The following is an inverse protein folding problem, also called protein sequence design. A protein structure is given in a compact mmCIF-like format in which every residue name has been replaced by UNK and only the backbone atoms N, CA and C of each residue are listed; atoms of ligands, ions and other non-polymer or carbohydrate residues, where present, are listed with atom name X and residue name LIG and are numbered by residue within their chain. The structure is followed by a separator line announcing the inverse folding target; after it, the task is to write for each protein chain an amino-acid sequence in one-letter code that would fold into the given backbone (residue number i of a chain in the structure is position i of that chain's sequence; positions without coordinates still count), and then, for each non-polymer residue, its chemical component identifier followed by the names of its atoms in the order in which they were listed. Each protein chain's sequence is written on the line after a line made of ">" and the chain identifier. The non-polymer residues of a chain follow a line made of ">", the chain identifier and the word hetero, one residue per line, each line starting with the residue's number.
data_IF_980876807049
#
_entry.id   IF_980876807049
#
_cell.length_a   1.000
_cell.length_b   1.000
_cell.length_c   1.000
_cell.angle_alpha   90.00
_cell.angle_beta   90.00
_cell.angle_gamma   90.00
#
_symmetry.space_group_name_H-M   'P 1'
#
loop_
_entity.id
_entity.type
_entity.pdbx_description
1 polymer ?
#
# COMPACT_ATOMS: atom_id res chain seq x y z
N UNK A 1 -16.85 -40.64 60.11
CA UNK A 1 -17.58 -40.91 59.36
C UNK A 1 -17.33 -40.96 57.96
N UNK A 2 -16.27 -41.65 57.47
CA UNK A 2 -16.46 -42.51 56.70
C UNK A 2 -17.93 -42.75 55.58
N UNK A 3 -17.73 -42.32 54.28
CA UNK A 3 -17.18 -43.47 52.69
C UNK A 3 -17.03 -42.58 51.86
N UNK A 4 -15.77 -42.54 51.32
CA UNK A 4 -15.74 -43.41 49.89
C UNK A 4 -15.96 -42.88 48.22
N UNK A 5 -15.08 -42.80 47.45
CA UNK A 5 -15.37 -43.32 46.33
C UNK A 5 -15.92 -44.27 45.67
N UNK A 6 -15.94 -44.27 44.18
CA UNK A 6 -15.08 -44.71 43.09
C UNK A 6 -15.54 -43.84 41.71
N UNK A 7 -14.57 -43.48 40.80
CA UNK A 7 -14.25 -43.96 39.70
C UNK A 7 -15.71 -43.86 38.50
N UNK A 8 -15.02 -43.35 36.96
CA UNK A 8 -15.28 -43.83 35.94
C UNK A 8 -15.07 -42.99 34.40
N UNK A 9 -13.38 -43.27 34.23
CA UNK A 9 -12.90 -42.78 32.96
C UNK A 9 -13.61 -41.80 31.68
N UNK A 10 -12.45 -40.98 31.06
CA UNK A 10 -13.37 -40.35 29.84
C UNK A 10 -12.91 -41.03 28.89
N UNK A 11 -14.04 -41.07 27.52
CA UNK A 11 -14.05 -42.00 26.44
C UNK A 11 -13.23 -40.98 25.41
N UNK A 12 -12.16 -41.18 25.08
CA UNK A 12 -11.77 -40.43 23.57
C UNK A 12 -12.46 -41.38 22.48
N UNK A 13 -12.87 -40.49 21.92
CA UNK A 13 -13.06 -40.79 20.61
C UNK A 13 -12.91 -40.09 19.70
N UNK A 14 -11.40 -40.34 18.70
CA UNK A 14 -10.80 -39.94 17.98
C UNK A 14 -11.88 -40.09 16.85
N UNK A 15 -12.58 -38.84 16.02
CA UNK A 15 -13.24 -38.96 14.66
C UNK A 15 -12.35 -37.93 13.42
N UNK A 16 -11.68 -38.60 12.63
CA UNK A 16 -10.97 -37.92 12.11
C UNK A 16 -11.71 -37.21 10.72
N UNK A 17 -11.38 -35.79 10.43
CA UNK A 17 -11.78 -34.65 9.11
C UNK A 17 -12.81 -35.66 7.84
N UNK A 18 -13.60 -34.44 7.35
CA UNK A 18 -12.98 -34.03 6.46
C UNK A 18 -12.69 -32.76 5.98
N UNK A 19 -11.74 -31.46 6.09
CA UNK A 19 -12.11 -30.43 5.75
C UNK A 19 -12.57 -30.68 4.36
N UNK A 20 -13.51 -29.22 3.91
CA UNK A 20 -14.11 -28.67 2.83
C UNK A 20 -12.98 -27.28 2.19
N UNK A 21 -12.40 -28.22 1.55
CA UNK A 21 -11.71 -26.94 0.72
C UNK A 21 -11.99 -26.56 -0.38
N UNK A 22 -12.64 -25.60 -0.75
CA UNK A 22 -13.01 -24.75 -1.82
C UNK A 22 -11.77 -25.02 -2.88
N UNK A 23 -11.62 -26.07 -3.56
CA UNK A 23 -10.54 -25.40 -5.13
C UNK A 23 -10.55 -24.98 -6.04
N UNK A 24 -10.60 -23.44 -5.87
CA UNK A 24 -10.61 -22.84 -7.02
C UNK A 24 -9.70 -23.07 -7.95
N UNK A 25 -9.89 -23.98 -8.65
CA UNK A 25 -8.98 -23.86 -10.16
C UNK A 25 -8.93 -22.68 -10.82
N UNK A 26 -8.03 -21.84 -11.10
CA UNK A 26 -8.17 -20.76 -11.72
C UNK A 26 -7.10 -21.48 -13.39
N UNK A 27 -8.43 -22.49 -13.66
CA UNK A 27 -7.47 -22.42 -15.36
C UNK A 27 -7.38 -21.37 -16.30
N UNK A 28 -6.18 -20.83 -16.86
CA UNK A 28 -6.27 -19.70 -17.98
C UNK A 28 -6.92 -20.13 -19.02
N UNK A 29 -8.23 -19.10 -18.91
CA UNK A 29 -9.02 -19.44 -20.24
C UNK A 29 -8.20 -19.01 -21.57
N UNK A 30 -7.11 -19.66 -22.16
CA UNK A 30 -6.74 -19.38 -22.90
C UNK A 30 -7.35 -19.24 -24.31
N UNK A 31 -7.82 -17.67 -24.79
CA UNK A 31 -8.34 -17.40 -26.00
C UNK A 31 -7.83 -18.32 -26.85
N UNK A 32 -8.49 -19.12 -27.55
CA UNK A 32 -8.26 -19.96 -28.81
C UNK A 32 -8.05 -19.10 -29.80
N UNK A 33 -6.61 -19.26 -30.57
CA UNK A 33 -6.56 -18.27 -31.61
C UNK A 33 -7.07 -19.37 -32.75
N UNK A 34 -7.65 -18.83 -33.38
CA UNK A 34 -7.88 -19.09 -35.08
C UNK A 34 -8.42 -20.65 -35.37
N UNK A 35 -9.65 -20.85 -35.85
CA UNK A 35 -9.52 -22.00 -36.54
C UNK A 35 -9.16 -22.41 -37.86
N UNK A 36 -8.24 -23.60 -37.78
CA UNK A 36 -7.54 -23.74 -38.76
C UNK A 36 -8.56 -24.62 -39.43
N UNK A 37 -8.75 -24.63 -41.09
CA UNK A 37 -9.44 -24.83 -42.03
C UNK A 37 -8.27 -25.74 -42.67
N UNK A 38 -7.98 -26.80 -43.81
CA UNK A 38 -7.72 -27.42 -44.47
C UNK A 38 -6.41 -27.96 -44.50
N UNK A 39 -6.18 -29.12 -45.25
CA UNK A 39 -5.17 -29.98 -45.33
C UNK A 39 -4.27 -29.43 -46.52
N UNK A 40 -3.09 -29.01 -46.65
CA UNK A 40 -1.83 -28.81 -47.42
C UNK A 40 -1.42 -27.47 -47.01
N UNK A 41 -0.47 -27.53 -46.59
CA UNK A 41 0.24 -26.26 -46.61
C UNK A 41 1.89 -26.78 -45.48
N UNK A 42 3.02 -26.76 -46.41
CA UNK A 42 4.33 -26.69 -46.18
C UNK A 42 5.02 -26.49 -44.63
N UNK A 43 5.56 -27.33 -43.63
CA UNK A 43 6.22 -27.21 -42.16
C UNK A 43 7.37 -26.31 -42.25
N UNK A 44 6.75 -24.67 -42.76
CA UNK A 44 7.75 -23.72 -42.54
C UNK A 44 7.47 -22.96 -41.25
N UNK A 45 7.82 -23.19 -40.17
CA UNK A 45 7.07 -22.63 -38.93
C UNK A 45 8.63 -21.56 -38.62
N UNK A 46 8.71 -20.83 -39.45
CA UNK A 46 9.42 -19.65 -38.43
C UNK A 46 8.33 -18.95 -38.19
N UNK A 47 8.44 -18.87 -36.76
CA UNK A 47 8.01 -17.83 -35.89
C UNK A 47 8.62 -16.89 -36.07
N UNK A 48 8.39 -15.42 -36.76
CA UNK A 48 8.44 -13.97 -36.26
C UNK A 48 9.18 -14.03 -34.95
N UNK A 49 10.26 -13.43 -34.55
CA UNK A 49 10.23 -12.90 -33.52
C UNK A 49 9.79 -11.83 -32.92
N UNK A 50 9.02 -12.30 -31.80
CA UNK A 50 8.03 -12.34 -31.07
C UNK A 50 8.25 -10.74 -30.79
N UNK A 51 8.44 -9.14 -31.44
CA UNK A 51 9.12 -7.88 -30.95
C UNK A 51 9.40 -7.80 -29.44
N UNK A 52 10.22 -7.05 -29.31
CA UNK A 52 10.82 -6.87 -27.71
C UNK A 52 10.20 -5.57 -27.80
N UNK A 53 9.39 -5.24 -27.85
CA UNK A 53 8.73 -4.19 -27.05
C UNK A 53 8.49 -4.55 -25.63
N UNK A 54 9.73 -3.78 -24.95
CA UNK A 54 9.91 -3.43 -23.95
C UNK A 54 8.15 -2.84 -23.41
N UNK A 55 7.66 -3.94 -22.56
CA UNK A 55 6.55 -3.45 -22.29
C UNK A 55 7.16 -2.58 -20.51
N UNK A 56 7.22 -1.19 -21.18
CA UNK A 56 7.52 -0.41 -20.34
C UNK A 56 6.59 1.07 -19.65
N UNK A 57 5.96 0.08 -18.45
CA UNK A 57 4.18 0.88 -18.12
C UNK A 57 4.63 2.15 -18.55
N UNK A 58 3.90 2.99 -19.13
CA UNK A 58 3.40 4.24 -18.55
C UNK A 58 2.62 4.72 -17.40
N UNK A 59 3.58 4.90 -16.42
CA UNK A 59 2.57 5.23 -15.38
C UNK A 59 3.18 6.02 -14.77
N UNK A 60 3.09 7.41 -13.74
CA UNK A 60 3.68 7.94 -12.99
C UNK A 60 4.44 7.67 -12.15
N UNK A 61 3.50 6.35 -11.32
CA UNK A 61 4.25 5.66 -10.56
C UNK A 61 5.35 5.01 -10.41
N UNK A 62 6.13 4.47 -11.57
CA UNK A 62 6.87 4.12 -11.58
C UNK A 62 8.28 4.79 -12.04
N UNK A 63 7.88 6.32 -12.52
CA UNK A 63 8.69 7.44 -12.78
C UNK A 63 10.28 7.78 -11.85
N UNK A 64 10.93 8.44 -12.03
CA UNK A 64 12.11 8.76 -11.38
C UNK A 64 11.81 10.35 -11.04
N UNK A 65 11.95 10.85 -9.53
CA UNK A 65 11.75 12.29 -9.76
C UNK A 65 12.46 12.42 -8.59
N UNK A 66 12.95 13.59 -7.98
CA UNK A 66 13.10 14.39 -6.74
C UNK A 66 11.71 14.99 -6.15
N UNK A 67 11.29 15.01 -6.47
CA UNK A 67 9.83 15.90 -5.75
C UNK A 67 8.47 14.95 -6.03
N UNK A 68 8.01 14.29 -4.42
CA UNK A 68 6.96 13.77 -4.42
C UNK A 68 6.17 13.74 -3.69
N UNK A 69 4.68 14.10 -4.67
CA UNK A 69 3.95 14.56 -3.41
C UNK A 69 2.87 12.86 -2.87
N UNK A 70 2.02 13.24 -2.18
CA UNK A 70 1.38 11.80 -1.53
C UNK A 70 -0.01 12.05 -2.68
N UNK A 71 -0.43 11.35 -2.95
CA UNK A 71 -1.28 10.40 -4.02
C UNK A 71 -3.05 10.06 -3.09
N UNK A 72 -2.17 9.02 -2.42
CA UNK A 72 -2.88 8.38 -0.24
C UNK A 72 -2.77 8.98 0.21
N UNK A 73 -3.92 9.55 1.43
CA UNK A 73 -3.22 9.44 2.84
C UNK A 73 -2.08 9.11 3.33
N UNK A 74 -0.85 9.50 4.01
CA UNK A 74 -0.31 8.64 4.77
C UNK A 74 -0.71 8.73 6.25
N UNK A 75 -0.69 7.63 7.07
CA UNK A 75 -1.18 7.30 8.28
C UNK A 75 -0.34 6.79 9.01
N UNK A 76 0.25 7.98 10.00
CA UNK A 76 1.43 7.60 10.68
C UNK A 76 1.21 5.88 11.83
N UNK A 77 2.53 5.40 11.66
CA UNK A 77 2.40 3.89 12.44
C UNK A 77 2.70 4.48 13.88
N UNK A 78 3.06 5.54 14.42
CA UNK A 78 3.43 6.23 15.84
C UNK A 78 1.91 7.43 15.99
N UNK A 79 2.09 7.48 17.78
CA UNK A 79 1.46 8.05 17.89
C UNK A 79 2.37 9.60 18.54
N UNK A 80 1.48 10.72 18.49
CA UNK A 80 1.79 11.91 18.56
C UNK A 80 1.89 11.67 20.07
N UNK A 81 2.90 12.81 20.58
CA UNK A 81 3.99 12.28 22.08
C UNK A 81 3.29 13.54 22.42
N UNK A 82 2.49 13.80 23.44
CA UNK A 82 2.10 14.54 24.50
C UNK A 82 2.65 14.42 26.22
N UNK A 83 3.29 15.54 26.63
CA UNK A 83 3.68 15.95 28.17
C UNK A 83 2.16 15.04 29.08
N UNK A 84 2.74 15.36 30.09
CA UNK A 84 1.32 14.69 31.24
C UNK A 84 0.07 15.56 31.07
N UNK A 85 0.68 17.42 31.37
CA UNK A 85 0.18 18.21 30.75
C UNK A 85 -0.62 18.82 29.83
N UNK A 86 -0.64 18.08 28.84
CA UNK A 86 -1.17 17.85 27.69
C UNK A 86 -0.79 18.40 26.05
N UNK A 87 0.68 19.08 26.86
CA UNK A 87 1.58 19.77 25.64
C UNK A 87 2.05 18.93 24.84
N UNK A 88 2.35 19.06 22.90
CA UNK A 88 2.65 18.66 22.45
C UNK A 88 4.39 18.23 22.73
N UNK A 89 4.45 17.54 22.27
CA UNK A 89 6.51 17.39 22.60
C UNK A 89 7.10 17.45 21.79
N UNK A 90 7.83 18.64 21.36
CA UNK A 90 8.25 18.88 20.09
C UNK A 90 9.85 18.59 19.79
N UNK A 91 10.31 18.26 18.74
CA UNK A 91 11.51 17.88 18.32
C UNK A 91 12.09 19.26 18.25
N UNK A 92 13.52 19.01 17.40
CA UNK A 92 15.04 20.28 17.53
C UNK A 92 14.17 20.92 16.07
N UNK A 93 13.10 20.35 15.17
CA UNK A 93 13.03 20.52 13.91
C UNK A 93 11.77 21.59 14.33
N UNK A 94 11.10 21.24 15.36
CA UNK A 94 9.92 22.08 15.43
C UNK A 94 8.06 21.04 15.35
N UNK A 95 8.99 19.84 14.87
CA UNK A 95 7.40 18.98 14.51
C UNK A 95 6.91 18.21 16.30
N UNK A 96 6.10 18.03 16.54
CA UNK A 96 5.57 17.00 17.66
C UNK A 96 6.27 15.59 17.15
N UNK A 97 6.98 14.79 18.47
CA UNK A 97 7.47 13.80 18.60
C UNK A 97 6.25 12.70 18.63
N UNK A 98 6.55 11.77 16.96
CA UNK A 98 5.46 10.60 16.27
C UNK A 98 4.30 11.31 16.04
N UNK A 99 4.05 12.33 15.82
CA UNK A 99 2.96 12.72 14.79
C UNK A 99 3.47 12.55 13.48
N UNK A 100 2.34 12.35 12.58
CA UNK A 100 2.84 11.92 11.33
C UNK A 100 3.76 12.55 10.23
N UNK A 101 4.35 14.18 10.25
CA UNK A 101 5.49 14.73 10.14
C UNK A 101 7.16 13.87 10.38
N UNK A 102 7.26 13.98 11.40
CA UNK A 102 8.14 13.00 12.51
C UNK A 102 8.36 11.70 12.21
N UNK A 103 7.09 10.76 12.16
CA UNK A 103 7.17 9.35 11.51
C UNK A 103 7.46 8.96 9.81
N UNK A 104 7.03 9.92 9.07
CA UNK A 104 7.20 9.61 8.14
C UNK A 104 8.74 10.61 8.24
N UNK A 105 9.32 11.42 8.43
CA UNK A 105 11.15 11.70 8.21
C UNK A 105 11.77 10.36 8.55
N UNK A 106 11.62 9.75 9.56
CA UNK A 106 12.02 8.57 10.32
C UNK A 106 11.52 7.55 9.61
N UNK A 107 10.45 7.32 8.87
CA UNK A 107 10.38 6.31 7.82
C UNK A 107 11.18 6.34 6.46
N UNK A 108 11.22 7.86 6.01
CA UNK A 108 12.47 8.15 5.00
C UNK A 108 13.61 7.84 4.99
N UNK A 109 14.13 7.99 6.58
CA UNK A 109 15.29 8.05 7.04
C UNK A 109 16.10 6.11 7.30
N UNK A 110 14.98 5.10 7.06
CA UNK A 110 15.25 4.25 7.21
C UNK A 110 15.68 3.23 6.02
N UNK A 111 16.01 4.19 4.71
CA UNK A 111 16.43 4.02 3.06
C UNK A 111 17.14 4.92 3.09
N UNK A 112 18.71 4.64 3.20
CA UNK A 112 19.99 4.93 3.17
C UNK A 112 19.37 5.94 1.38
N UNK A 113 18.86 5.07 0.47
CA UNK A 113 18.58 6.25 -0.39
C UNK A 113 18.16 7.48 -0.28
N UNK A 114 17.48 7.72 0.27
CA UNK A 114 16.41 8.63 0.85
C UNK A 114 16.89 9.52 2.38
N UNK A 115 18.11 8.86 2.59
CA UNK A 115 18.38 9.73 3.51
C UNK A 115 19.02 11.16 3.81
N UNK A 116 18.15 12.53 4.30
CA UNK A 116 18.62 13.69 3.78
C UNK A 116 17.12 14.00 3.39
N UNK A 117 15.81 13.17 3.20
CA UNK A 117 14.71 13.64 2.22
C UNK A 117 14.25 14.93 3.19
N UNK A 118 13.57 16.36 2.63
CA UNK A 118 12.79 17.02 3.13
C UNK A 118 11.21 16.78 3.31
N UNK A 119 10.33 17.05 3.74
CA UNK A 119 8.83 17.27 3.97
C UNK A 119 8.21 18.27 4.08
N UNK A 120 7.10 18.64 3.24
CA UNK A 120 6.82 19.67 3.19
C UNK A 120 5.39 19.34 3.36
N UNK A 121 4.14 20.15 3.98
CA UNK A 121 3.02 20.00 4.50
C UNK A 121 1.50 20.68 3.77
N UNK A 122 2.48 21.61 3.03
CA UNK A 122 1.97 22.05 1.95
C UNK A 122 1.77 21.11 0.25
N UNK A 123 0.28 20.23 0.10
CA UNK A 123 0.34 19.44 -0.76
C UNK A 123 -0.33 20.70 -1.55
N UNK A 124 -0.18 20.46 -2.99
CA UNK A 124 -1.24 21.68 -3.90
C UNK A 124 -2.43 21.43 -4.53
N UNK A 125 -2.74 20.43 -3.54
CA UNK A 125 -4.45 19.47 -3.67
C UNK A 125 -5.64 20.13 -4.64
N UNK A 126 -5.73 21.78 -4.33
CA UNK A 126 -6.79 22.49 -4.51
C UNK A 126 -6.48 23.08 -5.80
N UNK A 127 -4.97 23.86 -5.98
CA UNK A 127 -4.51 24.35 -7.15
C UNK A 127 -4.04 23.02 -8.22
N UNK A 128 -3.88 21.66 -8.08
CA UNK A 128 -3.52 20.79 -8.51
C UNK A 128 -4.23 19.73 -8.13
N UNK A 129 -5.72 19.52 -8.37
CA UNK A 129 -6.12 18.36 -7.68
C UNK A 129 -5.78 16.89 -8.75
N UNK A 130 -5.88 15.65 -8.38
CA UNK A 130 -5.51 14.34 -9.42
C UNK A 130 -6.58 14.47 -9.88
N UNK A 131 -6.86 14.03 -11.82
CA UNK A 131 -7.63 13.50 -12.17
C UNK A 131 -8.06 12.19 -13.00
N UNK A 132 -9.00 11.47 -12.61
CA UNK A 132 -9.16 10.11 -13.04
C UNK A 132 -9.84 10.26 -13.75
N UNK A 133 -10.19 10.22 -15.20
CA UNK A 133 -11.30 10.49 -15.97
C UNK A 133 -11.93 11.60 -15.79
N UNK A 134 -13.21 11.53 -15.62
CA UNK A 134 -13.60 12.93 -15.38
C UNK A 134 -14.08 12.98 -14.20
N UNK A 135 -13.42 12.51 -12.69
CA UNK A 135 -13.51 12.91 -11.69
C UNK A 135 -12.29 13.37 -10.97
N UNK A 136 -12.21 14.45 -10.15
CA UNK A 136 -11.22 15.35 -9.46
C UNK A 136 -10.77 14.44 -7.94
N UNK A 137 -10.07 14.15 -7.43
CA UNK A 137 -9.43 13.92 -6.33
C UNK A 137 -8.48 14.04 -5.22
N UNK A 138 -8.60 14.35 -4.06
CA UNK A 138 -7.62 14.60 -3.25
C UNK A 138 -7.18 13.40 -2.12
N UNK A 139 -6.02 13.51 -1.54
CA UNK A 139 -5.35 12.47 -1.12
C UNK A 139 -5.63 12.39 0.24
N UNK A 140 -6.72 13.25 0.88
CA UNK A 140 -7.07 12.93 2.44
C UNK A 140 -8.77 12.65 1.54
N UNK A 141 -9.06 12.11 0.80
CA UNK A 141 -10.73 11.61 0.64
C UNK A 141 -11.04 10.13 1.07
N UNK A 142 -9.62 9.87 0.65
CA UNK A 142 -9.66 8.33 0.70
C UNK A 142 -9.69 7.41 2.20
N UNK A 143 -10.93 6.53 2.21
CA UNK A 143 -10.95 6.00 3.79
C UNK A 143 -9.94 5.57 4.46
N UNK A 144 -9.62 6.12 5.45
CA UNK A 144 -8.50 5.97 6.45
C UNK A 144 -9.18 5.25 8.36
N UNK A 145 -10.31 5.45 7.89
CA UNK A 145 -10.78 4.87 8.99
C UNK A 145 -12.19 3.43 8.73
N UNK A 146 -11.52 2.57 9.15
CA UNK A 146 -12.70 1.40 9.65
C UNK A 146 -13.92 1.59 10.61
N UNK A 147 -14.88 2.05 10.28
CA UNK A 147 -16.15 2.14 10.86
C UNK A 147 -16.45 0.66 11.29
N UNK A 148 -16.12 -0.17 11.47
CA UNK A 148 -16.65 -1.44 11.95
C UNK A 148 -15.59 -2.48 12.77
N UNK A 149 -15.68 -2.98 13.66
CA UNK A 149 -15.10 -4.00 14.54
C UNK A 149 -14.69 -3.21 15.83
N UNK A 150 -14.99 -4.07 16.86
CA UNK A 150 -15.04 -3.83 18.23
C UNK A 150 -12.88 -3.31 18.16
N UNK A 151 -12.22 -2.98 17.77
CA UNK A 151 -11.08 -2.35 17.76
C UNK A 151 -10.95 -1.04 18.21
N UNK A 152 -9.60 -0.25 19.03
CA UNK A 152 -9.63 0.83 19.35
C UNK A 152 -9.53 1.70 18.14
N UNK A 153 -10.27 2.91 17.98
CA UNK A 153 -10.07 3.89 17.09
C UNK A 153 -8.58 4.41 17.12
N UNK A 154 -7.99 4.28 15.53
CA UNK A 154 -6.65 5.23 15.69
C UNK A 154 -6.39 6.70 15.96
N UNK A 155 -5.92 6.92 16.64
CA UNK A 155 -5.98 8.65 16.73
C UNK A 155 -6.03 9.84 15.75
N UNK A 156 -5.23 9.45 14.27
CA UNK A 156 -4.40 10.02 13.56
C UNK A 156 -5.31 10.07 12.37
N UNK A 157 -5.97 11.23 12.02
CA UNK A 157 -6.39 11.45 10.60
C UNK A 157 -5.62 10.68 9.57
N UNK A 158 -5.43 10.47 8.35
CA UNK A 158 -4.60 10.59 7.82
C UNK A 158 -4.01 12.10 6.77
N UNK A 159 -2.86 11.92 6.79
CA UNK A 159 -2.07 13.62 6.63
C UNK A 159 -1.44 13.02 4.98
N UNK A 160 -1.37 14.59 4.12
CA UNK A 160 -0.75 14.43 3.19
C UNK A 160 0.85 15.64 2.98
N UNK A 161 1.71 14.78 2.29
CA UNK A 161 2.73 15.69 1.88
C UNK A 161 3.09 15.73 1.23
N UNK A 162 4.08 16.65 0.44
CA UNK A 162 5.45 16.74 -0.47
C UNK A 162 6.73 15.82 0.00
N UNK A 163 7.29 15.04 -0.52
CA UNK A 163 8.43 14.97 -0.09
C UNK A 163 9.66 15.37 -1.37
N UNK A 164 10.83 15.72 -1.00
CA UNK A 164 12.12 16.29 -1.51
C UNK A 164 13.22 15.18 -1.15
N UNK A 165 13.51 14.65 -2.02
CA UNK A 165 15.07 13.72 -1.93
C UNK A 165 16.33 14.46 -2.33
N UNK A 166 17.13 13.95 -1.91
CA UNK A 166 18.63 15.00 -2.54
C UNK A 166 19.29 14.42 -4.08
N UNK A 167 18.23 13.25 -4.12
CA UNK A 167 18.81 12.71 -5.31
C UNK A 167 17.48 11.94 -5.93
N UNK A 168 17.33 12.20 -7.35
CA UNK A 168 16.31 11.50 -7.71
C UNK A 168 16.02 10.20 -7.62
N UNK A 169 14.82 9.76 -6.86
CA UNK A 169 14.43 8.75 -6.59
C UNK A 169 13.23 7.68 -7.75
N UNK A 170 13.54 6.42 -7.73
CA UNK A 170 12.48 5.60 -8.90
C UNK A 170 11.50 5.09 -8.06
N UNK A 171 10.11 5.24 -8.88
CA UNK A 171 9.08 5.06 -7.71
C UNK A 171 9.05 3.33 -7.57
N UNK A 172 8.04 2.56 -7.62
CA UNK A 172 6.55 3.57 -6.54
C UNK A 172 7.09 3.62 -5.02
N UNK A 173 6.95 4.96 -4.48
CA UNK A 173 6.78 5.46 -3.38
C UNK A 173 6.12 4.66 -2.50
N UNK A 174 5.68 4.11 -1.03
CA UNK A 174 4.62 4.12 -0.05
C UNK A 174 5.37 3.45 0.69
N UNK A 175 4.95 4.86 2.20
CA UNK A 175 5.65 4.58 3.24
C UNK A 175 4.02 4.65 4.16
N UNK A 176 4.36 4.10 5.83
CA UNK A 176 2.87 4.45 6.47
C UNK A 176 2.57 3.17 6.92
N UNK A 177 1.42 3.30 7.64
CA UNK A 177 0.65 2.24 7.98
C UNK A 177 -0.41 2.24 6.69
N UNK A 178 -0.71 0.88 6.29
CA UNK A 178 -1.39 0.67 5.49
C UNK A 178 -0.81 0.63 3.94
N UNK A 179 0.28 0.99 3.88
CA UNK A 179 0.73 0.85 2.64
C UNK A 179 0.66 -0.22 1.79
N UNK A 180 0.30 -1.43 1.84
CA UNK A 180 0.31 -2.53 1.28
C UNK A 180 -1.56 -2.61 1.27
N UNK A 181 -2.61 -1.96 1.82
CA UNK A 181 -3.65 -1.30 1.15
C UNK A 181 -3.50 -0.25 0.31
N UNK A 182 -2.05 0.69 -0.43
CA UNK A 182 -2.71 1.69 -0.94
C UNK A 182 -2.61 2.90 -0.42
N UNK A 183 -2.51 2.55 1.07
CA UNK A 183 -2.52 4.25 1.53
C UNK A 183 -0.98 4.77 1.82
N UNK A 184 -0.81 6.17 1.83
CA UNK A 184 0.39 6.61 1.86
C UNK A 184 1.71 6.37 0.53
N UNK A 185 0.83 6.32 -0.56
CA UNK A 185 1.43 6.40 -1.90
C UNK A 185 1.85 7.68 -2.11
N UNK A 186 2.64 7.66 -3.02
CA UNK A 186 3.11 9.11 -3.43
C UNK A 186 3.57 8.90 -5.18
N UNK A 187 3.36 10.14 -5.63
CA UNK A 187 3.61 10.16 -7.27
C UNK A 187 4.57 11.52 -7.57
N UNK A 188 5.37 11.41 -8.40
CA UNK A 188 5.85 12.77 -8.67
C UNK A 188 5.14 13.88 -8.74
N UNK A 189 5.84 15.39 -8.47
CA UNK A 189 4.64 16.48 -8.58
C UNK A 189 4.31 16.85 -9.41
N UNK A 190 4.91 16.76 -10.41
CA UNK A 190 4.45 17.02 -11.94
C UNK A 190 3.38 15.97 -12.99
N UNK A 191 2.91 14.70 -12.10
CA UNK A 191 2.20 13.91 -12.26
C UNK A 191 0.61 14.38 -11.91
N UNK A 192 -0.20 14.95 -13.25
CA UNK A 192 -1.17 15.29 -12.85
C UNK A 192 -2.33 13.95 -13.29
N UNK A 193 -1.97 13.50 -13.80
CA UNK A 193 -3.24 12.38 -14.38
C UNK A 193 -2.58 10.61 -13.76
N UNK A 194 -3.85 9.96 -13.79
CA UNK A 194 -3.17 8.44 -13.56
C UNK A 194 -3.79 7.42 -13.93
#
# INVERSE_FOLDING_TARGET
>A
MFFASPLATPTRTSRTSPSIHPRVSITPRWRRCGRFNGPGASRDTTCEPCSTASDEFDTPLFATAKTWRSLTPFVSTRHAKTYRDGRPKMDDNGWQEGSAPHDLLRLLSLNPRWQGAKIRRNVPERIQPFEFGSRKFRSLQFQTIRHGGNGRRGHDSGAAFVIEFPEPVSGPIAVGYGAHFSLGLFVPIDSRSL
#
